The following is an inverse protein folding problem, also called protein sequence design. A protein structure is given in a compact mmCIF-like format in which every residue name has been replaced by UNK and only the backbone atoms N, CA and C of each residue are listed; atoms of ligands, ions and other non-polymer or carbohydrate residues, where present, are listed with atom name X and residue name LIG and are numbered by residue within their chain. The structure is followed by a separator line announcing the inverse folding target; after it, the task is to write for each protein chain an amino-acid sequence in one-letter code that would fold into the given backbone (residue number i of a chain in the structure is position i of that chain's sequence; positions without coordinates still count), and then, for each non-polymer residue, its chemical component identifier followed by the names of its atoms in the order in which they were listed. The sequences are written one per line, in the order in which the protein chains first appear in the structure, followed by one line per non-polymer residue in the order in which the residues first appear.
data_IF_338476040476
#
_entry.id   IF_338476040476
#
_cell.length_a   1.000
_cell.length_b   1.000
_cell.length_c   1.000
_cell.angle_alpha   90.00
_cell.angle_beta   90.00
_cell.angle_gamma   90.00
#
_symmetry.space_group_name_H-M   'P 1'
#
loop_
_entity.id
_entity.type
_entity.pdbx_description
1 polymer ?
#
# COMPACT_ATOMS: atom_id res chain seq x y z
N UNK A 1 15.03 -36.68 4.50
CA UNK A 1 14.65 -36.03 3.15
C UNK A 1 13.96 -34.88 3.41
N UNK A 2 12.37 -35.47 4.27
CA UNK A 2 11.40 -34.60 4.73
C UNK A 2 12.04 -32.62 4.76
N UNK A 3 13.24 -32.95 6.02
CA UNK A 3 13.61 -31.91 6.86
C UNK A 3 13.97 -31.00 5.61
N UNK A 4 14.85 -31.40 4.62
CA UNK A 4 15.66 -30.95 3.51
C UNK A 4 14.43 -30.12 2.53
N UNK A 5 13.23 -30.19 2.46
CA UNK A 5 12.54 -30.00 1.66
C UNK A 5 11.48 -28.73 2.35
N UNK A 6 11.53 -28.70 3.40
CA UNK A 6 10.91 -28.15 4.35
C UNK A 6 11.91 -26.67 4.65
N UNK A 7 12.81 -27.01 4.58
CA UNK A 7 14.14 -26.18 4.84
C UNK A 7 13.80 -24.65 3.75
N UNK A 8 13.74 -25.88 2.26
CA UNK A 8 13.74 -25.04 1.38
C UNK A 8 12.48 -24.18 0.90
N UNK A 9 11.19 -24.95 1.23
CA UNK A 9 9.92 -24.01 1.68
C UNK A 9 10.01 -22.25 2.12
N UNK A 10 10.45 -22.78 3.42
CA UNK A 10 10.73 -21.54 4.46
C UNK A 10 11.52 -20.65 3.33
N UNK A 11 12.90 -21.17 3.14
CA UNK A 11 14.23 -20.17 2.12
C UNK A 11 13.44 -19.94 1.09
N UNK A 12 12.74 -20.20 0.28
CA UNK A 12 11.98 -19.75 -1.11
C UNK A 12 11.52 -18.62 -0.58
N UNK A 13 10.39 -18.55 0.51
CA UNK A 13 9.98 -17.29 1.31
C UNK A 13 10.46 -16.02 1.34
N UNK A 14 11.80 -16.71 2.28
CA UNK A 14 12.62 -15.52 2.77
C UNK A 14 13.18 -14.97 1.71
N UNK A 15 14.04 -15.79 0.65
CA UNK A 15 14.77 -15.45 -0.57
C UNK A 15 13.56 -14.27 -1.50
N UNK A 16 12.27 -14.73 -1.55
CA UNK A 16 11.42 -14.19 -1.88
C UNK A 16 10.89 -12.57 -1.34
N UNK A 17 11.01 -12.54 -0.40
CA UNK A 17 11.08 -11.32 0.44
C UNK A 17 11.60 -10.25 0.44
N UNK A 18 13.22 -11.08 -0.05
CA UNK A 18 14.22 -10.34 -0.04
C UNK A 18 14.33 -9.35 -1.54
N UNK A 19 13.90 -10.53 -2.62
CA UNK A 19 13.43 -9.69 -3.96
C UNK A 19 13.06 -8.58 -3.88
N UNK A 20 11.16 -8.98 -2.93
CA UNK A 20 10.74 -7.90 -3.22
C UNK A 20 11.42 -7.00 -2.37
N UNK A 21 12.16 -6.63 -1.88
CA UNK A 21 12.56 -5.54 -0.82
C UNK A 21 13.61 -4.77 -2.11
N UNK A 22 14.18 -5.66 -2.49
CA UNK A 22 15.13 -4.97 -3.67
C UNK A 22 14.56 -4.17 -4.60
N UNK A 23 13.39 -4.96 -4.82
CA UNK A 23 12.73 -4.20 -6.39
C UNK A 23 12.05 -3.83 -6.00
N UNK A 24 11.42 -3.30 -4.96
CA UNK A 24 10.16 -2.20 -4.35
C UNK A 24 11.31 -1.01 -4.32
N UNK A 25 12.39 -1.29 -3.42
CA UNK A 25 13.51 -0.13 -3.25
C UNK A 25 13.88 0.62 -4.92
N UNK A 26 14.21 -0.18 -5.56
CA UNK A 26 14.36 0.45 -6.97
C UNK A 26 13.35 1.39 -7.59
N UNK A 27 12.18 0.60 -7.32
CA UNK A 27 11.02 1.63 -8.19
C UNK A 27 10.50 2.80 -6.86
N UNK A 28 10.95 3.02 -5.74
CA UNK A 28 10.64 4.15 -4.44
C UNK A 28 11.81 4.76 -4.23
N UNK A 29 12.59 4.16 -4.08
CA UNK A 29 13.98 5.42 -4.03
C UNK A 29 14.27 6.39 -4.92
N UNK A 30 14.44 7.36 -4.98
CA UNK A 30 14.90 8.91 -5.11
C UNK A 30 16.11 8.36 -5.93
N UNK A 31 17.25 7.69 -4.97
CA UNK A 31 18.85 7.12 -6.17
C UNK A 31 18.58 6.56 -7.46
N UNK A 32 17.47 6.34 -7.58
CA UNK A 32 17.40 5.36 -8.92
C UNK A 32 17.10 6.03 -10.09
N UNK A 33 16.77 6.04 -11.32
CA UNK A 33 16.51 6.36 -12.09
C UNK A 33 15.01 6.31 -12.46
N UNK A 34 14.22 5.53 -11.73
CA UNK A 34 12.44 5.17 -12.45
C UNK A 34 11.59 6.40 -11.78
N UNK A 35 12.58 7.12 -10.14
CA UNK A 35 11.71 7.86 -9.40
C UNK A 35 12.31 9.15 -9.43
N UNK A 36 13.69 8.99 -10.53
CA UNK A 36 14.05 10.56 -11.08
C UNK A 36 13.39 10.99 -12.41
N UNK A 37 12.78 9.66 -13.16
CA UNK A 37 12.31 10.33 -14.53
C UNK A 37 10.79 10.48 -14.28
N UNK A 38 10.22 10.30 -12.92
CA UNK A 38 8.95 10.65 -12.42
C UNK A 38 9.30 12.09 -12.40
N UNK A 39 9.96 12.67 -11.60
CA UNK A 39 10.10 13.82 -11.23
C UNK A 39 10.57 14.66 -11.89
N UNK A 40 11.70 14.49 -13.21
CA UNK A 40 12.14 15.08 -14.43
C UNK A 40 10.70 15.52 -15.44
N UNK A 41 9.66 14.04 -15.11
CA UNK A 41 8.41 14.21 -16.20
C UNK A 41 7.54 15.57 -15.35
N UNK A 42 7.55 16.61 -14.23
CA UNK A 42 7.41 17.39 -13.92
C UNK A 42 7.69 18.62 -14.08
N UNK A 43 8.98 18.71 -15.13
CA UNK A 43 8.92 20.03 -16.22
C UNK A 43 7.74 20.44 -16.96
N UNK A 44 6.73 19.25 -17.35
CA UNK A 44 5.82 19.20 -18.26
C UNK A 44 4.39 19.43 -17.94
N UNK A 45 4.57 19.48 -16.22
CA UNK A 45 3.24 19.88 -15.74
C UNK A 45 2.97 18.41 -14.43
N UNK A 46 1.68 18.36 -14.25
CA UNK A 46 0.95 17.39 -13.15
C UNK A 46 0.44 16.37 -14.27
N UNK A 47 0.23 16.54 -15.28
CA UNK A 47 -0.29 15.65 -16.62
C UNK A 47 0.43 14.41 -16.58
N UNK A 48 2.01 15.04 -17.21
CA UNK A 48 2.84 13.83 -17.14
C UNK A 48 3.11 12.90 -16.03
N UNK A 49 3.57 13.89 -14.50
CA UNK A 49 4.16 13.62 -13.62
C UNK A 49 3.13 12.20 -13.09
N UNK A 50 1.85 12.93 -13.63
CA UNK A 50 0.82 11.46 -12.88
C UNK A 50 0.50 10.50 -13.70
N UNK A 51 0.88 10.33 -15.30
CA UNK A 51 1.07 9.48 -16.20
C UNK A 51 2.32 8.49 -15.69
N UNK A 52 3.69 9.18 -15.43
CA UNK A 52 5.24 7.97 -15.30
C UNK A 52 4.67 7.28 -14.28
N UNK A 53 4.16 8.10 -13.21
CA UNK A 53 3.78 7.31 -11.77
C UNK A 53 3.11 6.42 -11.68
N UNK A 54 1.69 6.40 -12.88
CA UNK A 54 0.78 5.67 -12.60
C UNK A 54 1.80 4.35 -13.52
N UNK A 55 2.05 4.65 -14.84
CA UNK A 55 3.47 3.58 -15.80
C UNK A 55 4.16 2.80 -14.59
N UNK A 56 5.24 3.24 -13.94
CA UNK A 56 5.96 2.84 -12.74
C UNK A 56 5.13 2.13 -11.78
N UNK A 57 4.11 2.47 -11.36
CA UNK A 57 3.19 1.37 -10.14
C UNK A 57 2.82 0.22 -10.91
N UNK A 58 2.61 0.21 -12.46
CA UNK A 58 2.27 -0.45 -13.09
C UNK A 58 3.47 -1.82 -13.60
N UNK A 59 4.60 -0.68 -13.86
CA UNK A 59 6.04 -2.05 -13.77
C UNK A 59 6.39 -2.53 -12.69
N UNK A 60 6.41 -1.91 -11.60
CA UNK A 60 6.95 -2.25 -10.67
C UNK A 60 6.64 -3.76 -10.22
N UNK A 61 5.27 -4.28 -10.31
CA UNK A 61 4.54 -5.85 -10.09
C UNK A 61 5.32 -6.86 -10.57
N UNK A 62 5.81 -6.43 -11.84
CA UNK A 62 6.48 -8.19 -12.95
C UNK A 62 7.12 -8.33 -11.82
N UNK A 63 8.26 -8.25 -11.11
CA UNK A 63 9.53 -9.05 -10.44
C UNK A 63 8.50 -9.82 -9.23
N UNK A 64 8.13 -8.79 -8.74
CA UNK A 64 7.46 -9.25 -7.47
C UNK A 64 6.37 -10.66 -7.27
N UNK A 65 5.92 -10.55 -8.61
CA UNK A 65 4.53 -11.01 -8.99
C UNK A 65 5.51 -12.97 -9.03
N UNK A 66 6.78 -12.78 -10.20
CA UNK A 66 7.66 -13.82 -10.39
C UNK A 66 7.83 -14.57 -9.67
N UNK A 67 8.14 -13.53 -8.13
CA UNK A 67 8.58 -13.92 -7.01
C UNK A 67 8.21 -14.79 -5.95
N UNK A 68 6.69 -14.31 -6.23
CA UNK A 68 5.79 -15.08 -5.20
C UNK A 68 5.41 -16.68 -6.38
N UNK A 69 5.53 -16.25 -8.04
CA UNK A 69 4.64 -17.63 -8.28
C UNK A 69 6.06 -18.58 -8.28
N UNK A 70 6.98 -18.59 -7.95
CA UNK A 70 8.27 -19.68 -7.94
C UNK A 70 8.15 -19.83 -6.52
N UNK A 71 7.70 -18.74 -5.20
CA UNK A 71 7.58 -19.40 -4.08
C UNK A 71 6.59 -20.58 -4.12
N UNK A 72 5.95 -19.76 -4.46
CA UNK A 72 4.19 -20.97 -4.82
C UNK A 72 4.94 -22.06 -5.42
N UNK A 73 5.66 -22.44 -6.42
CA UNK A 73 5.77 -23.28 -7.21
C UNK A 73 6.58 -24.77 -6.86
N UNK A 74 7.83 -23.87 -6.14
CA UNK A 74 8.96 -24.92 -5.04
C UNK A 74 8.36 -25.14 -4.14
N UNK A 75 7.31 -24.29 -3.29
CA UNK A 75 6.91 -24.62 -1.94
C UNK A 75 5.56 -25.99 -1.98
N UNK A 76 4.73 -25.69 -2.58
CA UNK A 76 3.82 -26.33 -3.37
C UNK A 76 3.80 -27.71 -3.37
N UNK A 77 5.08 -27.46 -4.31
CA UNK A 77 4.98 -29.26 -4.93
C UNK A 77 6.16 -30.04 -4.16
N UNK A 78 6.79 -29.70 -3.03
CA UNK A 78 7.70 -30.23 -1.54
C UNK A 78 6.92 -30.48 -0.83
N UNK A 79 5.56 -29.74 -0.16
CA UNK A 79 4.97 -29.78 0.91
C UNK A 79 3.39 -29.16 0.61
N UNK A 80 2.72 -29.53 -0.54
CA UNK A 80 1.55 -28.63 -0.94
C UNK A 80 1.26 -27.25 -0.01
N UNK A 81 -0.25 -27.34 0.52
CA UNK A 81 -0.44 -26.05 1.43
C UNK A 81 0.03 -25.96 2.64
N UNK A 82 0.81 -26.47 3.22
CA UNK A 82 1.91 -27.02 4.38
C UNK A 82 2.89 -26.35 3.84
N UNK A 83 3.90 -26.55 2.57
CA UNK A 83 4.68 -25.92 2.04
C UNK A 83 4.43 -24.40 2.09
N UNK A 84 3.44 -23.96 1.08
CA UNK A 84 3.04 -22.67 0.81
C UNK A 84 3.14 -21.80 2.17
N UNK A 85 2.21 -22.37 2.95
CA UNK A 85 2.16 -22.02 4.61
C UNK A 85 3.88 -21.57 5.08
N UNK A 86 4.51 -22.27 5.26
CA UNK A 86 5.53 -22.29 5.64
C UNK A 86 6.64 -21.18 5.01
N UNK A 87 6.48 -20.91 3.96
CA UNK A 87 6.67 -19.79 3.09
C UNK A 87 6.46 -18.86 3.34
N UNK A 88 5.14 -18.47 3.58
CA UNK A 88 4.55 -17.48 4.05
C UNK A 88 5.53 -16.95 5.20
N UNK A 89 5.43 -17.85 6.35
CA UNK A 89 6.22 -17.52 7.68
C UNK A 89 7.57 -17.41 7.25
N UNK A 90 8.15 -18.02 6.19
CA UNK A 90 9.82 -17.59 6.05
C UNK A 90 10.00 -16.56 5.22
N UNK A 91 8.70 -15.59 4.70
CA UNK A 91 9.15 -14.16 4.26
C UNK A 91 8.85 -13.56 5.69
N UNK A 92 7.97 -13.88 6.13
CA UNK A 92 7.84 -13.16 7.84
C UNK A 92 8.74 -13.92 9.24
N UNK A 93 9.82 -14.20 8.40
CA UNK A 93 10.79 -14.82 9.81
C UNK A 93 11.60 -13.78 10.61
N UNK A 94 11.82 -12.68 9.71
CA UNK A 94 12.48 -11.51 10.10
C UNK A 94 11.09 -10.02 10.23
N UNK A 95 10.20 -10.46 10.88
CA UNK A 95 9.34 -9.77 10.75
C UNK A 95 9.97 -8.67 11.59
N UNK A 96 10.19 -8.94 13.37
CA UNK A 96 10.87 -7.99 13.94
C UNK A 96 12.06 -6.80 13.18
N UNK A 97 13.05 -7.13 12.25
CA UNK A 97 13.42 -6.15 11.59
C UNK A 97 12.68 -5.52 10.85
N UNK A 98 12.07 -6.42 10.12
CA UNK A 98 10.61 -5.57 9.25
C UNK A 98 10.33 -4.59 9.42
N UNK A 99 9.26 -4.72 10.67
CA UNK A 99 8.57 -3.32 11.64
C UNK A 99 9.88 -2.54 11.87
N UNK A 100 10.80 -3.01 12.42
CA UNK A 100 11.85 -2.02 12.75
C UNK A 100 12.11 -0.47 11.89
N UNK A 101 12.48 -1.20 10.43
CA UNK A 101 12.63 -0.36 9.82
C UNK A 101 11.65 0.67 8.86
N UNK A 102 9.86 -0.34 8.95
CA UNK A 102 9.06 0.23 8.44
C UNK A 102 8.60 1.71 9.85
N UNK A 103 8.75 1.35 10.81
CA UNK A 103 8.20 2.40 11.67
C UNK A 103 9.15 3.70 11.70
N UNK A 104 10.22 3.27 11.79
CA UNK A 104 11.22 4.40 11.83
C UNK A 104 11.04 5.20 10.96
N UNK A 105 10.31 5.22 9.83
CA UNK A 105 9.83 6.44 8.97
C UNK A 105 8.74 7.04 9.41
N UNK A 106 7.64 6.72 9.88
CA UNK A 106 6.80 7.26 10.58
C UNK A 106 7.26 8.36 12.08
N UNK A 107 7.77 7.76 12.25
CA UNK A 107 8.93 8.28 13.57
C UNK A 107 10.01 9.63 12.62
N UNK A 108 10.36 9.36 11.76
CA UNK A 108 11.41 10.41 11.04
C UNK A 108 10.17 11.25 10.31
N UNK A 109 9.17 11.14 9.85
CA UNK A 109 8.16 12.15 9.25
C UNK A 109 7.73 13.02 9.98
N UNK A 110 7.31 12.41 11.32
CA UNK A 110 6.83 13.27 12.67
C UNK A 110 8.24 13.69 13.40
N UNK A 111 9.12 13.75 13.19
CA UNK A 111 10.51 14.49 13.53
C UNK A 111 10.92 15.93 12.65
N UNK A 112 10.77 15.57 11.54
CA UNK A 112 11.14 16.64 10.67
C UNK A 112 9.47 17.63 10.69
N UNK A 113 7.98 16.93 11.03
CA UNK A 113 6.92 17.95 11.73
C UNK A 113 7.17 19.08 12.36
N UNK A 114 7.87 18.10 13.80
CA UNK A 114 7.96 18.73 15.35
C UNK A 114 9.06 19.80 14.67
N UNK A 115 10.16 19.51 13.99
CA UNK A 115 11.54 20.50 13.78
C UNK A 115 10.08 21.81 12.43
N UNK A 116 9.62 21.66 11.65
CA UNK A 116 9.30 22.85 11.12
C UNK A 116 8.44 23.61 11.93
N UNK A 117 7.24 22.74 13.20
CA UNK A 117 6.13 23.81 13.89
C UNK A 117 6.95 24.34 15.08
N UNK A 118 8.13 24.15 15.10
CA UNK A 118 9.32 24.21 16.42
C UNK A 118 10.07 25.40 15.66
N UNK A 119 10.19 25.97 14.62
CA UNK A 119 10.91 26.71 14.18
C UNK A 119 12.59 26.94 14.23
N UNK A 120 12.27 25.25 14.25
CA UNK A 120 13.95 24.81 14.03
C UNK A 120 15.09 25.28 13.31
N UNK A 121 16.34 25.44 13.10
CA UNK A 121 17.21 25.64 11.86
C UNK A 121 16.77 24.49 10.81
N UNK A 122 16.96 25.28 9.29
CA UNK A 122 16.62 24.65 8.23
C UNK A 122 17.62 22.91 7.61
N UNK A 123 18.88 23.07 8.58
CA UNK A 123 19.58 22.27 8.37
C UNK A 123 19.24 20.96 9.82
N UNK A 124 18.45 20.93 10.25
CA UNK A 124 17.41 20.56 10.86
C UNK A 124 16.68 19.43 10.14
N UNK A 125 15.49 20.51 9.56
CA UNK A 125 14.66 20.28 8.41
C UNK A 125 14.96 19.09 7.43
N UNK A 126 16.21 19.61 6.29
CA UNK A 126 17.34 19.23 5.93
C UNK A 126 17.48 17.75 6.19
N UNK A 127 17.75 17.79 7.66
CA UNK A 127 18.28 16.30 7.77
C UNK A 127 17.31 15.14 8.03
N UNK A 128 16.35 15.64 8.76
CA UNK A 128 14.66 15.01 9.05
C UNK A 128 13.98 14.31 7.57
N UNK A 129 14.00 15.41 6.14
CA UNK A 129 14.20 15.01 4.81
C UNK A 129 14.79 13.78 4.92
N UNK A 130 15.73 13.95 4.94
CA UNK A 130 16.54 12.74 4.44
C UNK A 130 16.13 11.65 4.91
N UNK A 131 15.73 11.59 6.70
CA UNK A 131 15.36 9.90 7.11
C UNK A 131 14.20 9.75 6.64
N UNK A 132 13.43 10.55 6.11
CA UNK A 132 11.88 10.75 6.18
C UNK A 132 11.78 9.94 4.63
N UNK A 133 12.73 10.76 3.48
CA UNK A 133 12.84 9.79 2.10
C UNK A 133 13.15 8.54 2.05
N UNK A 134 13.84 7.68 3.44
CA UNK A 134 14.40 6.88 3.59
C UNK A 134 12.85 6.06 3.78
N UNK A 135 12.32 6.57 5.03
CA UNK A 135 11.10 5.97 5.77
C UNK A 135 10.02 5.84 4.64
N UNK A 136 9.95 6.22 3.94
CA UNK A 136 8.69 6.47 2.56
C UNK A 136 9.49 4.89 1.96
N UNK A 137 10.44 5.02 1.22
CA UNK A 137 11.27 3.35 0.40
C UNK A 137 10.88 2.26 2.04
N UNK A 138 11.13 1.88 2.76
CA UNK A 138 11.30 1.36 4.24
C UNK A 138 9.78 0.72 4.32
N UNK A 139 8.72 1.87 4.20
CA UNK A 139 7.27 1.73 4.36
C UNK A 139 6.50 1.11 3.29
N UNK A 140 7.18 1.50 1.90
CA UNK A 140 6.91 0.86 0.40
C UNK A 140 7.63 -0.65 0.47
N UNK A 141 8.93 -0.82 1.13
CA UNK A 141 8.76 -2.54 1.51
C UNK A 141 8.21 -2.63 2.19
N UNK A 142 7.85 -2.78 3.64
CA UNK A 142 7.35 -3.64 4.37
C UNK A 142 5.49 -3.46 3.63
N UNK A 143 5.21 -2.50 3.08
CA UNK A 143 4.00 -2.92 2.10
C UNK A 143 4.06 -4.24 1.16
N UNK A 144 5.57 -4.20 0.24
CA UNK A 144 5.41 -5.40 -0.65
C UNK A 144 5.63 -6.65 0.63
N UNK A 145 6.64 -7.03 1.32
CA UNK A 145 6.61 -7.94 2.19
C UNK A 145 5.14 -8.39 3.06
N UNK A 146 3.93 -7.31 3.23
CA UNK A 146 2.90 -8.01 3.70
C UNK A 146 1.96 -8.04 2.41
N UNK A 147 1.85 -7.75 1.03
CA UNK A 147 1.38 -8.53 -0.18
C UNK A 147 2.04 -10.13 -0.16
N UNK A 148 3.51 -10.23 -0.57
CA UNK A 148 3.95 -11.16 -1.06
C UNK A 148 3.28 -12.15 0.24
N UNK A 149 3.47 -11.97 1.15
CA UNK A 149 2.88 -12.90 2.36
C UNK A 149 2.08 -12.90 2.39
N UNK A 150 0.63 -11.85 2.24
CA UNK A 150 -0.94 -12.46 1.55
C UNK A 150 -1.17 -13.27 1.01
N UNK A 151 -0.60 -13.17 -0.22
CA UNK A 151 -0.69 -13.88 -1.35
C UNK A 151 -0.52 -15.44 -1.12
N UNK A 152 0.61 -15.75 -0.20
CA UNK A 152 1.38 -17.05 0.38
C UNK A 152 0.06 -17.92 1.07
N UNK A 153 0.15 -17.31 2.12
CA UNK A 153 -0.77 -17.57 3.40
C UNK A 153 -2.34 -17.70 2.92
N UNK A 154 -3.23 -16.53 2.09
CA UNK A 154 -4.26 -16.87 1.52
C UNK A 154 -4.59 -18.32 0.42
N UNK A 155 -3.16 -18.66 -0.21
CA UNK A 155 -3.72 -19.96 -1.24
C UNK A 155 -3.11 -21.42 -0.16
N UNK A 156 -2.88 -21.20 0.93
CA UNK A 156 -2.92 -22.01 1.98
C UNK A 156 -4.13 -22.53 2.67
N UNK A 157 -4.39 -21.09 2.84
CA UNK A 157 -5.71 -21.28 3.44
C UNK A 157 -6.96 -21.79 2.43
N UNK A 158 -6.99 -21.17 1.40
CA UNK A 158 -8.06 -21.35 0.31
C UNK A 158 -7.90 -22.89 -0.11
N UNK A 159 -6.92 -23.64 -0.17
CA UNK A 159 -6.80 -25.31 0.01
C UNK A 159 -7.51 -25.88 1.57
N UNK A 160 -7.20 -25.60 2.28
CA UNK A 160 -7.37 -25.82 3.43
C UNK A 160 -9.19 -25.55 3.76
N UNK A 161 -9.71 -24.62 3.00
CA UNK A 161 -10.79 -24.96 2.59
C UNK A 161 -11.30 -24.97 1.62
N UNK A 162 -10.78 -25.81 0.67
CA UNK A 162 -11.35 -27.19 0.12
C UNK A 162 -11.46 -27.79 0.80
N UNK A 163 -10.66 -28.27 1.53
CA UNK A 163 -10.49 -29.89 2.12
C UNK A 163 -11.51 -29.39 3.50
N UNK A 164 -11.60 -28.76 4.07
CA UNK A 164 -12.87 -28.22 5.11
C UNK A 164 -14.10 -28.04 5.16
N UNK A 165 -14.38 -27.83 3.78
CA UNK A 165 -15.55 -27.66 2.97
C UNK A 165 -16.24 -28.93 2.82
N UNK A 166 -15.54 -29.98 2.13
CA UNK A 166 -15.91 -31.52 1.41
C UNK A 166 -15.71 -31.01 0.16
N UNK A 167 -15.02 -29.89 -0.25
CA UNK A 167 -14.92 -29.81 -2.01
C UNK A 167 -13.72 -30.79 -3.01
N UNK A 168 -14.81 -31.70 -3.62
CA UNK A 168 -13.41 -32.48 -4.45
C UNK A 168 -12.15 -32.32 -5.27
N UNK A 169 -13.01 -31.18 -5.53
CA UNK A 169 -12.27 -30.16 -7.18
C UNK A 169 -12.78 -28.86 -6.81
N UNK A 170 -11.99 -28.04 -7.20
CA UNK A 170 -11.97 -26.40 -7.73
C UNK A 170 -11.89 -26.66 -9.45
N UNK A 171 -12.59 -27.15 -10.18
CA UNK A 171 -12.78 -27.21 -11.76
C UNK A 171 -13.14 -25.41 -12.12
N UNK A 172 -12.30 -24.64 -12.40
CA UNK A 172 -12.58 -23.38 -13.28
C UNK A 172 -12.98 -23.35 -14.45
N UNK A 173 -13.46 -24.76 -15.25
CA UNK A 173 -14.58 -24.21 -16.30
C UNK A 173 -15.85 -24.66 -16.12
N UNK A 174 -16.17 -25.16 -14.64
CA UNK A 174 -17.51 -24.59 -14.42
C UNK A 174 -17.98 -23.62 -13.75
N UNK A 175 -19.60 -23.32 -14.25
CA UNK A 175 -20.53 -22.03 -14.07
C UNK A 175 -20.15 -21.43 -12.44
N UNK A 176 -20.50 -22.18 -11.80
CA UNK A 176 -20.37 -22.16 -10.34
C UNK A 176 -18.82 -21.39 -10.04
N UNK A 177 -17.72 -21.86 -10.31
CA UNK A 177 -16.51 -21.38 -9.74
C UNK A 177 -16.17 -20.27 -10.87
N UNK A 178 -16.80 -20.07 -12.43
CA UNK A 178 -16.27 -19.25 -13.05
C UNK A 178 -16.51 -17.64 -12.28
N UNK A 179 -17.73 -17.74 -12.20
CA UNK A 179 -18.78 -16.29 -11.85
C UNK A 179 -18.13 -15.93 -10.50
N UNK A 180 -17.65 -16.95 -10.02
CA UNK A 180 -17.06 -16.71 -8.44
C UNK A 180 -15.80 -16.08 -8.89
N UNK A 181 -14.91 -16.54 -9.79
CA UNK A 181 -13.59 -16.45 -10.19
C UNK A 181 -13.54 -14.91 -10.61
N UNK A 182 -14.69 -14.54 -11.22
CA UNK A 182 -14.78 -12.77 -11.84
C UNK A 182 -15.20 -12.03 -11.14
N UNK A 183 -16.58 -12.57 -10.16
CA UNK A 183 -16.95 -11.47 -9.49
C UNK A 183 -15.76 -11.63 -7.88
N UNK A 184 -14.72 -12.02 -7.62
CA UNK A 184 -13.68 -11.98 -6.46
C UNK A 184 -13.01 -11.15 -7.06
N UNK A 185 -12.36 -11.28 -8.54
CA UNK A 185 -11.01 -10.04 -9.09
C UNK A 185 -11.63 -8.85 -9.17
N UNK A 186 -13.26 -8.48 -9.03
CA UNK A 186 -13.49 -7.43 -8.87
C UNK A 186 -13.91 -6.66 -7.61
N UNK A 187 -13.71 -7.21 -6.75
CA UNK A 187 -13.77 -6.63 -4.99
C UNK A 187 -12.87 -5.95 -4.80
N UNK A 188 -11.46 -6.11 -4.83
CA UNK A 188 -10.21 -4.82 -5.23
C UNK A 188 -10.59 -3.96 -5.81
N UNK A 189 -11.22 -3.51 -7.45
CA UNK A 189 -11.61 -2.74 -7.77
C UNK A 189 -12.65 -1.46 -7.01
N UNK A 190 -13.81 -2.16 -6.76
CA UNK A 190 -15.12 -1.93 -5.94
C UNK A 190 -14.42 -0.85 -4.75
N UNK A 191 -13.48 -1.75 -3.82
CA UNK A 191 -13.03 -1.09 -2.27
C UNK A 191 -12.02 0.09 -2.88
N UNK A 192 -11.46 -0.32 -3.46
CA UNK A 192 -10.50 0.74 -3.61
C UNK A 192 -11.56 1.96 -4.69
N UNK A 193 -12.38 1.72 -5.11
CA UNK A 193 -13.48 3.10 -5.52
C UNK A 193 -13.91 3.67 -4.72
N UNK A 194 -13.86 2.62 -3.26
CA UNK A 194 -15.05 3.52 -2.40
C UNK A 194 -13.96 4.53 -1.47
N UNK A 195 -12.74 4.12 -0.99
CA UNK A 195 -11.65 4.37 -0.20
C UNK A 195 -11.26 5.51 -0.90
N UNK A 196 -10.79 5.12 -1.99
CA UNK A 196 -10.38 6.54 -2.89
C UNK A 196 -11.14 7.95 -2.77
N UNK A 197 -12.63 7.61 -2.97
CA UNK A 197 -13.81 8.30 -2.81
C UNK A 197 -13.83 9.38 -1.85
N UNK A 198 -13.52 8.23 -0.56
CA UNK A 198 -14.03 8.08 0.80
C UNK A 198 -12.77 9.88 1.25
N UNK A 199 -11.67 9.37 0.85
CA UNK A 199 -10.64 10.51 1.12
C UNK A 199 -10.37 11.45 0.21
N UNK A 200 -10.85 11.48 -1.07
CA UNK A 200 -11.32 12.42 -1.93
C UNK A 200 -12.35 13.59 -1.28
N UNK A 201 -13.20 12.84 -0.63
CA UNK A 201 -14.60 13.76 -0.13
C UNK A 201 -14.05 14.57 1.20
N UNK A 202 -13.35 13.95 2.05
CA UNK A 202 -12.30 14.58 3.11
C UNK A 202 -11.64 15.48 2.54
N UNK A 203 -10.77 15.15 1.80
CA UNK A 203 -9.48 16.17 1.33
C UNK A 203 -10.20 17.46 0.95
N UNK A 204 -11.40 17.01 0.26
CA UNK A 204 -12.07 18.80 -0.14
C UNK A 204 -12.60 19.42 0.76
N UNK A 205 -12.94 18.58 1.64
CA UNK A 205 -13.59 19.67 3.18
C UNK A 205 -12.02 20.21 3.53
N UNK A 206 -11.56 19.11 4.06
CA UNK A 206 -9.95 19.91 4.50
C UNK A 206 -9.24 21.23 3.79
N UNK A 207 -9.58 20.80 2.26
CA UNK A 207 -9.35 22.29 1.36
C UNK A 207 -9.96 23.56 1.64
N UNK A 208 -11.34 23.19 2.06
CA UNK A 208 -11.97 24.21 2.12
C UNK A 208 -11.78 25.03 3.66
N UNK A 209 -11.71 24.27 4.44
CA UNK A 209 -11.60 24.84 5.95
C UNK A 209 -10.07 25.32 5.98
N UNK A 210 -9.48 24.77 5.31
CA UNK A 210 -8.07 25.41 5.57
C UNK A 210 -7.73 26.93 4.91
N UNK A 211 -8.45 27.27 3.50
CA UNK A 211 -8.92 28.26 2.82
C UNK A 211 -9.83 29.18 3.66
N UNK A 212 -10.83 28.95 4.20
CA UNK A 212 -11.69 29.58 5.15
C UNK A 212 -10.66 30.06 6.39
N UNK A 213 -9.97 29.23 7.23
CA UNK A 213 -8.91 30.06 7.99
C UNK A 213 -7.82 30.80 7.64
N UNK A 214 -7.58 30.70 6.35
CA UNK A 214 -6.28 31.48 5.61
C UNK A 214 -6.92 32.74 5.54
N UNK A 215 -8.38 32.57 4.73
CA UNK A 215 -9.01 34.10 4.20
C UNK A 215 -9.84 34.56 5.42
N UNK A 216 -10.29 34.33 6.02
CA UNK A 216 -10.68 34.92 7.87
C UNK A 216 -10.53 35.19 8.87
N UNK A 217 -9.46 34.36 9.40
CA UNK A 217 -8.40 34.78 10.16
C UNK A 217 -7.59 36.16 10.23
N UNK A 218 -7.97 37.42 10.61
CA UNK A 218 -7.00 38.23 10.46
C UNK A 218 -5.31 37.78 11.23
N UNK A 219 -4.57 38.18 10.73
CA UNK A 219 -2.95 37.42 11.22
C UNK A 219 -2.46 36.01 11.34
N UNK A 220 -3.44 35.08 10.73
CA UNK A 220 -2.91 33.95 10.34
C UNK A 220 -1.88 33.66 9.59
N UNK A 221 -2.02 34.07 8.23
CA UNK A 221 -0.77 34.61 7.61
C UNK A 221 1.02 34.94 7.59
N UNK A 222 0.45 36.46 8.40
CA UNK A 222 1.31 36.65 8.70
C UNK A 222 1.83 36.10 10.49
N UNK A 223 1.56 34.99 10.59
CA UNK A 223 2.14 34.15 12.01
C UNK A 223 1.83 34.71 13.05
N UNK A 224 0.72 35.63 13.19
CA UNK A 224 0.37 36.47 14.96
C UNK A 224 -0.60 35.83 15.26
N UNK A 225 -1.78 35.48 14.52
CA UNK A 225 -3.40 34.47 15.15
C UNK A 225 -2.58 33.01 15.22
N UNK A 226 -3.24 32.21 15.81
CA UNK A 226 -3.08 31.17 15.91
C UNK A 226 -4.28 30.26 14.98
N UNK A 227 -3.36 29.02 14.29
CA UNK A 227 -5.14 28.28 13.31
C UNK A 227 -5.83 27.49 14.36
N UNK A 228 -7.25 27.12 13.95
CA UNK A 228 -8.00 25.91 14.52
C UNK A 228 -7.53 24.71 13.92
N UNK A 229 -6.59 24.15 15.17
CA UNK A 229 -6.20 23.19 14.67
C UNK A 229 -7.29 21.52 15.22
N UNK A 230 -8.11 21.90 16.01
CA UNK A 230 -9.28 20.99 15.84
C UNK A 230 -10.28 20.96 15.22
N UNK A 231 -10.83 21.77 14.55
CA UNK A 231 -11.47 21.79 13.15
C UNK A 231 -11.43 20.64 12.02
N UNK A 232 -9.87 20.76 12.41
CA UNK A 232 -9.50 20.15 10.60
C UNK A 232 -9.40 18.86 11.07
N UNK A 233 -8.75 18.50 12.72
CA UNK A 233 -8.98 17.10 13.35
C UNK A 233 -10.23 16.00 13.14
N UNK A 234 -11.56 17.39 13.75
CA UNK A 234 -12.62 16.70 13.75
C UNK A 234 -13.12 16.46 11.93
N UNK A 235 -12.98 17.12 11.14
CA UNK A 235 -13.33 16.54 9.48
C UNK A 235 -12.68 15.63 9.66
N UNK A 236 -11.15 15.21 10.19
CA UNK A 236 -10.79 13.76 9.45
C UNK A 236 -11.21 12.58 9.86
N UNK A 237 -11.66 13.36 11.92
CA UNK A 237 -12.43 12.22 12.35
C UNK A 237 -13.87 11.59 12.18
N UNK A 238 -14.56 12.35 11.63
CA UNK A 238 -15.72 12.18 11.29
C UNK A 238 -16.24 11.70 10.13
N UNK A 239 -14.73 12.01 8.83
CA UNK A 239 -14.99 11.38 7.82
C UNK A 239 -14.33 10.05 8.43
N UNK A 240 -13.27 9.34 8.62
CA UNK A 240 -13.03 8.12 8.85
C UNK A 240 -13.90 7.27 9.54
N UNK A 241 -14.34 7.74 10.78
CA UNK A 241 -15.11 6.73 11.71
C UNK A 241 -16.27 6.90 10.70
N UNK A 242 -16.79 7.16 10.00
CA UNK A 242 -18.21 6.91 9.01
C UNK A 242 -17.98 6.68 7.83
N UNK A 243 -16.77 6.66 7.24
CA UNK A 243 -16.66 6.10 6.36
C UNK A 243 -15.57 4.94 6.31
N UNK A 244 -15.25 4.67 7.27
CA UNK A 244 -14.39 3.34 7.59
C UNK A 244 -15.86 2.22 7.55
N UNK A 245 -16.64 2.72 7.57
CA UNK A 245 -18.03 1.32 7.77
C UNK A 245 -18.36 0.92 6.63
N UNK A 246 -18.87 1.54 5.25
CA UNK A 246 -19.10 0.79 3.93
C UNK A 246 -17.59 0.00 2.96
N UNK A 247 -16.71 0.97 3.52
CA UNK A 247 -15.42 0.04 2.80
C UNK A 247 -15.13 -1.47 4.12
N UNK A 248 -15.64 -1.05 4.79
CA UNK A 248 -15.33 -1.98 6.32
C UNK A 248 -15.64 -3.28 6.62
N UNK A 249 -17.36 -3.29 5.84
CA UNK A 249 -18.39 -4.35 5.74
C UNK A 249 -17.60 -4.57 4.29
N UNK A 250 -16.72 -3.96 3.07
CA UNK A 250 -16.27 -4.56 2.25
C UNK A 250 -14.50 -4.48 2.54
N UNK A 251 -14.04 -4.44 4.18
CA UNK A 251 -12.22 -5.04 4.17
C UNK A 251 -12.57 -6.83 4.86
N UNK A 252 -12.44 -7.30 3.98
CA UNK A 252 -12.87 -7.43 2.67
C UNK A 252 -12.13 -6.74 1.09
N UNK A 253 -11.16 -5.86 1.47
CA UNK A 253 -10.11 -5.91 -0.07
C UNK A 253 -9.84 -4.75 -0.51
N UNK A 254 -8.49 -3.65 -0.42
CA UNK A 254 -7.33 -3.31 -1.45
C UNK A 254 -7.13 -1.34 -2.05
N UNK A 255 -5.73 -1.63 -2.31
CA UNK A 255 -5.19 -1.24 -2.98
C UNK A 255 -3.17 -1.67 -2.91
N UNK A 256 -2.52 -0.52 -3.09
CA UNK A 256 -1.17 -0.58 -1.88
C UNK A 256 -0.13 1.03 -2.78
N UNK A 257 0.44 0.61 -3.97
CA UNK A 257 2.08 0.44 -3.90
C UNK A 257 1.96 1.72 -5.08
N UNK A 258 1.03 2.72 -5.57
CA UNK A 258 1.45 3.90 -6.43
C UNK A 258 2.13 4.87 -5.41
N UNK A 259 1.53 5.57 -4.29
CA UNK A 259 1.80 6.62 -3.44
C UNK A 259 2.73 6.89 -2.98
N UNK A 260 4.07 5.62 -2.92
CA UNK A 260 5.27 5.71 -2.48
C UNK A 260 6.17 6.34 -3.44
N UNK A 261 6.11 6.28 -4.45
CA UNK A 261 7.20 6.30 -5.67
C UNK A 261 6.56 8.14 -5.68
N UNK A 262 5.52 8.94 -5.78
CA UNK A 262 5.15 10.17 -6.14
C UNK A 262 5.54 11.31 -4.27
N UNK A 263 5.52 10.23 -3.34
CA UNK A 263 6.36 11.08 -1.94
C UNK A 263 7.90 11.25 -2.79
N UNK A 264 8.20 9.93 -2.89
CA UNK A 264 9.85 10.65 -3.06
C UNK A 264 10.15 11.07 -4.31
N UNK A 265 9.67 11.04 -5.14
CA UNK A 265 9.78 12.64 -6.22
C UNK A 265 8.98 13.73 -5.33
N UNK A 266 8.64 14.02 -4.81
CA UNK A 266 8.53 15.28 -4.20
C UNK A 266 9.74 15.69 -3.23
N UNK A 267 10.01 14.69 -2.20
CA UNK A 267 11.02 14.84 -1.48
C UNK A 267 12.43 15.05 -2.34
N UNK A 268 12.67 14.56 -3.60
CA UNK A 268 13.32 14.89 -4.57
C UNK A 268 14.09 16.04 -5.03
N UNK A 269 12.70 16.74 -5.34
CA UNK A 269 13.00 18.29 -5.59
C UNK A 269 12.65 19.41 -4.46
N UNK A 270 12.25 19.00 -2.99
CA UNK A 270 12.25 19.48 -1.58
C UNK A 270 14.06 19.40 -1.71
N UNK A 271 14.67 18.31 -1.56
CA UNK A 271 15.69 18.54 -1.06
C UNK A 271 17.29 18.80 -1.88
N UNK A 272 16.74 19.21 -3.00
CA UNK A 272 17.85 19.49 -4.17
C UNK A 272 19.39 19.33 -4.15
N UNK A 273 19.36 18.38 -3.79
CA UNK A 273 20.87 17.70 -3.67
C UNK A 273 21.61 17.27 -4.79
N UNK A 274 21.12 17.55 -5.62
CA UNK A 274 21.63 17.21 -7.38
C UNK A 274 21.86 18.49 -8.02
N UNK A 275 22.66 18.45 -9.22
CA UNK A 275 22.47 19.16 -9.66
C UNK A 275 20.95 19.44 -10.51
N UNK A 276 20.27 17.96 -11.17
CA UNK A 276 19.54 18.02 -11.18
C UNK A 276 18.29 18.17 -10.73
N UNK A 277 18.56 18.46 -9.92
CA UNK A 277 17.23 18.19 -8.67
C UNK A 277 16.99 20.11 -8.40
N UNK A 278 18.32 20.71 -8.38
CA UNK A 278 18.07 22.32 -8.35
C UNK A 278 17.55 22.93 -9.77
N UNK A 279 17.52 22.08 -10.75
CA UNK A 279 16.94 22.60 -11.92
C UNK A 279 15.45 22.44 -11.94
N UNK A 280 14.44 21.65 -11.18
CA UNK A 280 13.16 21.45 -11.03
C UNK A 280 12.78 22.46 -9.85
N UNK A 281 13.90 22.59 -8.66
CA UNK A 281 13.38 23.69 -8.03
C UNK A 281 13.21 25.36 -8.08
N UNK A 282 13.55 25.93 -7.11
CA UNK A 282 13.12 25.92 -5.63
C UNK A 282 11.89 25.46 -5.33
N UNK A 283 11.78 25.29 -3.77
CA UNK A 283 10.44 25.51 -2.95
C UNK A 283 9.15 26.23 -3.68
N UNK A 284 8.08 25.75 -4.34
CA UNK A 284 6.93 26.93 -4.92
C UNK A 284 7.27 27.09 -6.33
N UNK A 285 8.10 26.47 -6.98
CA UNK A 285 8.52 26.28 -8.49
C UNK A 285 7.05 25.58 -9.12
N UNK A 286 7.00 25.76 -10.11
CA UNK A 286 5.68 25.22 -11.15
C UNK A 286 5.79 23.36 -11.28
N UNK A 287 6.80 22.85 -11.42
CA UNK A 287 7.61 21.25 -11.45
C UNK A 287 7.56 21.17 -9.68
N UNK A 288 7.61 21.98 -8.79
CA UNK A 288 7.40 21.37 -7.76
C UNK A 288 5.63 21.04 -7.05
N UNK A 289 5.23 22.54 -7.78
CA UNK A 289 3.62 22.29 -7.63
C UNK A 289 3.20 20.92 -8.07
N UNK A 290 3.62 20.63 -9.38
CA UNK A 290 3.36 19.28 -9.83
C UNK A 290 4.04 17.91 -9.65
N UNK A 291 4.81 17.79 -9.15
CA UNK A 291 5.13 16.86 -7.83
C UNK A 291 4.18 16.74 -6.91
N UNK A 292 4.07 17.87 -5.84
CA UNK A 292 2.70 17.62 -4.97
C UNK A 292 1.19 17.26 -5.44
N UNK A 293 1.13 17.39 -6.80
CA UNK A 293 -0.17 17.11 -7.13
C UNK A 293 0.01 15.56 -7.30
N UNK A 294 1.02 15.18 -7.84
CA UNK A 294 0.78 13.74 -7.86
C UNK A 294 1.41 13.00 -6.72
N UNK A 295 1.82 13.70 -5.21
CA UNK A 295 2.27 13.35 -4.24
C UNK A 295 0.91 13.01 -3.49
N UNK A 296 0.07 14.45 -3.64
CA UNK A 296 -1.68 14.12 -3.10
C UNK A 296 -3.01 13.11 -3.61
N UNK A 297 -2.45 13.21 -5.18
CA UNK A 297 -3.41 12.28 -5.53
C UNK A 297 -2.65 10.24 -4.95
N UNK A 298 -1.44 10.33 -4.79
CA UNK A 298 -0.51 9.61 -3.95
C UNK A 298 -1.12 8.85 -2.90
N UNK A 299 -1.23 10.01 -1.71
CA UNK A 299 -1.78 9.62 -0.53
C UNK A 299 -3.03 8.33 -0.30
N UNK A 300 -3.89 8.65 -0.62
CA UNK A 300 -4.88 7.64 -0.85
C UNK A 300 -4.77 6.25 -1.22
N UNK A 301 -3.81 6.43 -2.85
CA UNK A 301 -3.25 5.23 -3.34
C UNK A 301 -2.17 4.48 -2.53
N UNK A 302 -1.23 4.95 -0.97
CA UNK A 302 -0.21 4.29 -0.70
C UNK A 302 -0.66 4.15 0.34
N UNK A 303 -1.62 4.70 1.42
CA UNK A 303 -2.07 4.91 2.53
C UNK A 303 -3.29 4.45 3.01
N UNK A 304 -4.20 4.27 2.10
CA UNK A 304 -5.97 4.09 2.37
C UNK A 304 -6.11 2.69 1.19
N UNK A 305 -6.33 3.04 0.33
CA UNK A 305 -6.85 2.16 -0.51
C UNK A 305 -6.05 0.93 -0.48
N UNK A 306 -4.68 1.23 -0.78
CA UNK A 306 -3.21 0.90 0.27
C UNK A 306 -3.20 -0.39 0.71
N UNK A 307 -2.28 -0.44 1.75
CA UNK A 307 -2.07 -1.68 2.63
C UNK A 307 -3.42 -2.54 3.02
N UNK A 308 -5.05 -1.81 2.92
CA UNK A 308 -6.17 -2.88 2.98
C UNK A 308 -6.28 -3.87 1.63
N UNK A 309 -5.64 -4.26 0.80
CA UNK A 309 -5.22 -5.15 -0.19
C UNK A 309 -5.13 -6.28 0.96
N UNK A 310 -4.08 -6.26 1.39
CA UNK A 310 -3.58 -7.79 1.95
C UNK A 310 -3.83 -8.08 3.24
N UNK A 311 -4.89 -7.52 3.46
CA UNK A 311 -5.85 -7.21 4.91
C UNK A 311 -7.39 -8.05 4.51
N UNK A 312 -8.13 -7.75 3.54
CA UNK A 312 -9.24 -9.08 2.99
C UNK A 312 -8.08 -10.33 2.49
N UNK A 313 -7.09 -10.75 1.65
CA UNK A 313 -6.38 -11.57 0.78
C UNK A 313 -6.91 -12.47 2.02
N UNK A 314 -5.54 -11.85 2.90
CA UNK A 314 -5.99 -12.93 4.11
C UNK A 314 -6.92 -13.10 5.14
N UNK A 315 -8.07 -11.67 5.57
CA UNK A 315 -9.22 -11.84 6.15
C UNK A 315 -10.39 -12.77 5.26
N UNK A 316 -10.88 -12.91 4.29
CA UNK A 316 -11.70 -13.59 3.72
C UNK A 316 -11.31 -14.87 3.42
N UNK A 317 -9.76 -15.10 3.47
CA UNK A 317 -9.37 -16.69 3.36
C UNK A 317 -9.15 -17.21 4.71
N UNK A 318 -9.18 -16.33 5.37
CA UNK A 318 -9.51 -17.16 7.27
C UNK A 318 -10.76 -17.16 7.86
N UNK A 319 -11.51 -16.35 6.76
CA UNK A 319 -13.12 -16.23 7.10
C UNK A 319 -13.55 -17.69 6.56
N UNK A 320 -13.41 -17.56 4.84
CA UNK A 320 -14.19 -18.46 4.57
C UNK A 320 -13.66 -19.77 5.14
N UNK A 321 -12.39 -20.59 5.37
CA UNK A 321 -11.77 -21.57 6.62
C UNK A 321 -13.12 -21.53 7.56
N UNK A 322 -13.12 -20.50 8.12
CA UNK A 322 -13.54 -20.44 9.66
C UNK A 322 -15.49 -21.35 9.44
N UNK A 323 -15.43 -20.55 8.56
CA UNK A 323 -17.08 -21.04 7.99
C UNK A 323 -17.29 -21.94 7.53
N UNK A 324 -16.16 -22.68 6.58
CA UNK A 324 -16.24 -24.00 6.11
C UNK A 324 -17.37 -24.74 5.68
N UNK A 325 -17.53 -25.37 7.14
CA UNK A 325 -18.31 -26.58 8.01
C UNK A 325 -19.73 -25.70 7.57
N UNK A 326 -19.70 -24.76 7.78
CA UNK A 326 -21.56 -23.58 8.22
C UNK A 326 -22.02 -23.88 6.52
N UNK A 327 -20.83 -23.30 5.43
CA UNK A 327 -21.30 -23.13 4.38
C UNK A 327 -21.45 -24.48 3.45
N UNK A 328 -20.93 -25.60 4.03
CA UNK A 328 -20.94 -26.81 3.11
C UNK A 328 -22.32 -27.31 3.84
N UNK A 329 -22.95 -27.09 4.65
CA UNK A 329 -23.95 -27.37 5.67
C UNK A 329 -24.83 -26.66 4.64
N UNK A 330 -25.24 -25.41 5.07
CA UNK A 330 -26.37 -24.60 5.53
C UNK A 330 -25.87 -23.45 3.91
N UNK A 331 -25.37 -23.27 3.19
CA UNK A 331 -25.02 -22.71 2.13
C UNK A 331 -25.65 -23.18 0.80
N UNK A 332 -25.43 -22.53 0.00
CA UNK A 332 -25.63 -22.76 -1.69
C UNK A 332 -27.44 -22.63 -1.45
N UNK A 333 -27.79 -21.94 -0.93
CA UNK A 333 -29.48 -21.50 -0.89
C UNK A 333 -30.19 -21.28 -2.31
N UNK A 334 -29.63 -20.57 -3.14
CA UNK A 334 -29.85 -20.07 -4.35
C UNK A 334 -29.84 -21.94 -5.37
N UNK A 335 -28.94 -22.70 -5.03
CA UNK A 335 -29.03 -23.73 -5.81
C UNK A 335 -30.08 -25.36 -5.40
N UNK A 336 -30.30 -25.04 -4.13
CA UNK A 336 -31.23 -25.39 -3.42
C UNK A 336 -32.65 -25.34 -3.58
N UNK A 337 -32.88 -24.36 -3.54
CA UNK A 337 -34.43 -23.80 -3.72
C UNK A 337 -34.89 -23.66 -4.93
N UNK A 338 -33.64 -23.83 -5.73
CA UNK A 338 -34.36 -23.51 -7.96
C UNK A 338 -33.66 -25.06 -7.90
N UNK A 339 -33.17 -25.83 -7.78
CA UNK A 339 -33.07 -27.49 -7.94
C UNK A 339 -34.12 -28.74 -7.30
#
# INVERSE_FOLDING_TARGET
WLCRQLFLCVAVGLWAGLIIGFVTEYYTSNAYSPVQDVADSCRTGAATNVIFGLALGYKSVIIPIFAIAVSIFVSFSFAAMYGVAVAALGMLSTIATGLAIDAYGPISDNAGGIAEMAGMSHRIRERTDALDAAGNTTAAIGKGFAIGSAALVSLALFGAFVSRAGITTVDVLTPKVFIGLLVGSMLPYWFSAMTMKSVGSAALKMVEEVRRQFNTIPGLMEGTAKPDYATCVTISTDASIKEMIPPGALIAISASNTGGAWDNAKKYIEAGASEHARSLGPKGSDPHKAAVIGDTIGDPLKDTSGPSLNILIKLMAVESLVFAPFFATHGGLLFKIWS
#
